data_IF_321118176931
#
_entry.id   IF_321118176931
#
_cell.length_a   1.000
_cell.length_b   1.000
_cell.length_c   1.000
_cell.angle_alpha   90.00
_cell.angle_beta   90.00
_cell.angle_gamma   90.00
#
_symmetry.space_group_name_H-M   'P 1'
#
loop_
_entity.id
_entity.type
_entity.pdbx_description
1 polymer ?
#
# COMPACT_ATOMS: atom_id res chain seq x y z
N UNK A 1 7.19 -29.06 -5.25
CA UNK A 1 8.55 -27.93 -4.90
C UNK A 1 8.24 -26.55 -6.14
N UNK A 2 7.59 -25.84 -5.54
CA UNK A 2 7.77 -24.41 -6.90
C UNK A 2 8.97 -23.55 -6.67
N UNK A 3 9.15 -23.27 -7.75
CA UNK A 3 10.63 -22.87 -8.55
C UNK A 3 11.05 -21.60 -8.11
N UNK A 4 12.38 -21.82 -8.21
CA UNK A 4 12.78 -20.03 -7.11
C UNK A 4 12.45 -18.91 -7.83
N UNK A 5 11.57 -18.53 -9.02
CA UNK A 5 11.22 -17.67 -9.64
C UNK A 5 9.89 -17.16 -9.50
N UNK A 6 9.15 -18.30 -9.06
CA UNK A 6 6.93 -18.21 -8.68
C UNK A 6 7.23 -17.34 -7.47
N UNK A 7 8.24 -18.06 -6.21
CA UNK A 7 8.35 -17.62 -4.76
C UNK A 7 8.72 -15.89 -4.56
N UNK A 8 9.62 -15.41 -5.57
CA UNK A 8 9.90 -14.49 -6.05
C UNK A 8 8.79 -13.08 -6.43
N UNK A 9 8.13 -13.60 -7.58
CA UNK A 9 7.10 -13.09 -8.12
C UNK A 9 5.92 -13.13 -7.29
N UNK A 10 5.43 -14.33 -6.43
CA UNK A 10 4.67 -13.26 -5.17
C UNK A 10 5.04 -12.92 -4.24
N UNK A 11 6.22 -13.15 -4.07
CA UNK A 11 6.55 -11.96 -2.89
C UNK A 11 7.04 -10.84 -2.91
N UNK A 12 6.95 -9.97 -4.76
CA UNK A 12 7.30 -9.04 -4.84
C UNK A 12 5.76 -8.58 -4.63
N UNK A 13 4.65 -9.17 -5.32
CA UNK A 13 3.17 -9.09 -5.00
C UNK A 13 2.53 -8.43 -3.77
N UNK A 14 3.24 -9.74 -3.14
CA UNK A 14 2.95 -9.52 -1.76
C UNK A 14 3.27 -8.33 -1.21
N UNK A 15 4.85 -7.66 -1.50
CA UNK A 15 5.33 -6.70 -0.77
C UNK A 15 5.06 -5.04 -1.51
N UNK A 16 4.80 -5.72 -2.63
CA UNK A 16 3.96 -4.13 -3.62
C UNK A 16 2.31 -3.98 -2.86
N UNK A 17 1.80 -4.99 -2.30
CA UNK A 17 0.57 -5.10 -1.95
C UNK A 17 0.68 -3.95 -0.61
N UNK A 18 1.89 -4.58 0.26
CA UNK A 18 1.94 -4.40 1.57
C UNK A 18 2.42 -2.67 1.60
N UNK A 19 3.36 -2.47 0.52
CA UNK A 19 4.02 -0.90 0.73
C UNK A 19 2.85 0.17 0.21
N UNK A 20 2.01 -0.27 -0.58
CA UNK A 20 0.70 0.21 -1.24
C UNK A 20 -0.59 0.35 0.05
N UNK A 21 -0.59 -0.50 0.40
CA UNK A 21 -1.28 -0.85 2.04
C UNK A 21 -1.13 0.56 3.04
N UNK A 22 0.57 0.59 3.28
CA UNK A 22 0.77 1.61 4.45
C UNK A 22 0.81 2.98 4.19
N UNK A 23 1.95 2.92 2.64
CA UNK A 23 1.25 4.44 2.37
C UNK A 23 -0.49 4.70 2.00
N UNK A 24 -1.41 4.10 1.43
CA UNK A 24 -2.62 4.63 1.77
C UNK A 24 -3.09 5.02 3.60
N UNK A 25 -2.55 4.05 4.76
CA UNK A 25 -2.61 3.98 5.84
C UNK A 25 -2.28 5.59 6.25
N UNK A 26 -0.78 5.50 6.11
CA UNK A 26 -0.02 7.18 6.16
C UNK A 26 -0.91 8.55 5.40
N UNK A 27 -1.08 8.09 3.93
CA UNK A 27 -1.89 9.88 3.48
C UNK A 27 -3.25 9.53 4.20
N UNK A 28 -4.31 8.54 4.75
CA UNK A 28 -5.18 8.68 5.16
C UNK A 28 -5.21 9.71 6.39
N UNK A 29 -4.06 8.62 7.64
CA UNK A 29 -3.90 9.94 8.65
C UNK A 29 -3.50 10.99 8.20
N UNK A 30 -2.73 11.35 7.20
CA UNK A 30 -2.36 12.93 7.15
C UNK A 30 -3.53 13.84 6.97
N UNK A 31 -3.97 13.39 6.18
CA UNK A 31 -4.97 13.77 5.51
C UNK A 31 -5.95 14.12 6.35
N UNK A 32 -6.89 13.12 7.27
CA UNK A 32 -7.87 13.08 8.02
C UNK A 32 -7.22 14.19 9.30
N UNK A 33 -5.76 14.29 9.54
CA UNK A 33 -5.22 15.10 10.52
C UNK A 33 -5.60 16.56 10.17
N UNK A 34 -5.15 17.10 8.66
CA UNK A 34 -5.35 17.74 7.83
C UNK A 34 -6.97 18.68 7.40
N UNK A 35 -7.28 17.60 6.98
CA UNK A 35 -9.20 17.84 6.88
C UNK A 35 -9.72 16.87 7.16
N UNK A 36 -10.36 16.68 7.89
CA UNK A 36 -11.38 15.51 8.28
C UNK A 36 -12.64 15.07 6.98
N UNK A 37 -13.50 16.51 7.37
CA UNK A 37 -14.54 16.30 6.04
C UNK A 37 -14.06 15.80 4.54
N UNK A 38 -12.80 16.65 3.98
CA UNK A 38 -12.32 16.15 3.15
C UNK A 38 -11.90 14.82 3.09
N UNK A 39 -11.08 14.38 3.75
CA UNK A 39 -10.75 13.04 3.91
C UNK A 39 -11.58 11.73 4.05
N UNK A 40 -12.93 12.13 4.49
CA UNK A 40 -14.28 11.34 4.47
C UNK A 40 -14.94 11.35 3.16
N UNK A 41 -15.17 12.45 2.57
CA UNK A 41 -15.74 12.26 1.27
C UNK A 41 -14.43 11.54 -0.11
N UNK A 42 -13.16 11.78 0.61
CA UNK A 42 -12.42 11.05 -0.07
C UNK A 42 -12.38 9.71 -0.34
N UNK A 43 -12.69 9.20 0.68
CA UNK A 43 -12.24 7.60 1.21
C UNK A 43 -13.55 7.32 0.35
N UNK A 44 -15.08 8.16 0.83
CA UNK A 44 -16.28 7.54 0.26
C UNK A 44 -16.18 7.19 -1.77
N UNK A 45 -15.36 8.60 -2.09
CA UNK A 45 -14.99 8.01 -3.66
C UNK A 45 -13.90 6.83 -3.91
N UNK A 46 -13.45 6.72 -2.99
CA UNK A 46 -12.51 5.34 -3.25
C UNK A 46 -12.93 4.49 -3.05
N UNK A 47 -13.40 3.94 -2.16
CA UNK A 47 -14.60 2.57 -1.76
C UNK A 47 -16.26 2.64 -2.59
N UNK A 48 -16.09 3.63 -3.29
CA UNK A 48 -17.56 3.79 -4.70
C UNK A 48 -16.80 3.08 -5.79
N UNK A 49 -15.56 3.90 -6.51
CA UNK A 49 -14.18 3.22 -6.91
C UNK A 49 -13.92 2.21 -7.24
N UNK A 50 -13.33 1.78 -6.20
CA UNK A 50 -12.91 0.27 -6.33
C UNK A 50 -14.42 -0.88 -6.35
N UNK A 51 -15.48 -0.68 -5.83
CA UNK A 51 -17.35 -1.54 -5.80
C UNK A 51 -16.82 -1.12 -7.28
N UNK A 52 -17.21 -0.03 -8.00
CA UNK A 52 -17.42 -0.20 -9.37
C UNK A 52 -16.21 -0.87 -10.19
N UNK A 53 -15.16 -0.85 -9.94
CA UNK A 53 -14.18 -2.01 -10.71
C UNK A 53 -14.06 -3.30 -10.39
N UNK A 54 -14.62 -3.34 -8.65
CA UNK A 54 -15.04 -4.82 -8.49
C UNK A 54 -16.04 -5.79 -9.59
N UNK A 55 -17.21 -4.50 -9.72
CA UNK A 55 -18.40 -4.74 -10.61
C UNK A 55 -18.34 -5.25 -11.91
N UNK A 56 -17.40 -4.50 -11.99
CA UNK A 56 -16.90 -4.67 -14.39
C UNK A 56 -15.80 -5.52 -14.10
N UNK A 57 -15.01 -5.99 -13.15
CA UNK A 57 -14.56 -7.42 -13.54
C UNK A 57 -15.36 -8.36 -13.32
N UNK A 58 -16.48 -8.60 -12.36
CA UNK A 58 -17.03 -9.76 -12.52
C UNK A 58 -18.37 -9.97 -13.76
N UNK A 59 -18.73 -8.54 -14.25
CA UNK A 59 -19.66 -8.36 -15.28
C UNK A 59 -18.66 -8.59 -16.85
N UNK A 60 -17.27 -8.02 -16.92
CA UNK A 60 -16.54 -8.68 -17.91
C UNK A 60 -16.00 -10.12 -18.03
N UNK A 61 -16.21 -11.06 -16.77
CA UNK A 61 -15.58 -12.47 -16.42
C UNK A 61 -13.81 -12.03 -16.91
N UNK A 62 -13.08 -10.69 -16.69
CA UNK A 62 -12.02 -10.87 -16.83
C UNK A 62 -10.77 -12.16 -16.54
N UNK A 63 -10.95 -12.50 -15.34
CA UNK A 63 -10.62 -13.64 -15.16
C UNK A 63 -10.84 -14.95 -14.91
N UNK A 64 -11.87 -14.97 -16.23
CA UNK A 64 -12.91 -16.46 -16.61
C UNK A 64 -13.81 -16.76 -16.02
N UNK A 65 -14.27 -18.11 -15.70
CA UNK A 65 -15.16 -18.02 -15.06
C UNK A 65 -15.59 -18.24 -13.53
N UNK A 66 -14.10 -17.62 -12.76
CA UNK A 66 -13.31 -17.55 -11.63
C UNK A 66 -13.58 -16.25 -11.11
N UNK A 67 -14.02 -15.66 -11.96
CA UNK A 67 -13.94 -13.59 -11.74
C UNK A 67 -14.83 -13.34 -10.71
N UNK A 68 -15.98 -14.01 -10.21
CA UNK A 68 -16.86 -14.07 -9.24
C UNK A 68 -16.28 -14.16 -8.37
N UNK A 69 -15.12 -15.40 -7.75
CA UNK A 69 -14.74 -15.61 -6.42
C UNK A 69 -13.66 -14.81 -6.22
N UNK A 70 -12.49 -14.57 -7.20
CA UNK A 70 -11.68 -13.56 -7.10
C UNK A 70 -11.89 -12.14 -6.35
N UNK A 71 -13.25 -11.52 -7.39
CA UNK A 71 -13.96 -10.30 -7.04
C UNK A 71 -13.99 -10.29 -5.82
N UNK A 72 -14.78 -10.83 -5.01
CA UNK A 72 -15.63 -11.01 -3.74
C UNK A 72 -14.02 -11.20 -2.99
N UNK A 73 -13.22 -12.20 -2.93
CA UNK A 73 -11.12 -12.34 -2.49
C UNK A 73 -10.95 -10.97 -1.98
N UNK A 74 -10.66 -10.29 -3.45
CA UNK A 74 -10.14 -9.04 -3.89
C UNK A 74 -11.18 -7.92 -2.97
N UNK A 75 -12.03 -8.11 -2.69
CA UNK A 75 -13.12 -7.45 -1.92
C UNK A 75 -13.00 -7.27 -0.45
N UNK A 76 -12.65 -8.42 -0.20
CA UNK A 76 -12.55 -8.93 1.49
C UNK A 76 -11.06 -8.07 1.77
N UNK A 77 -10.06 -8.49 0.80
CA UNK A 77 -8.61 -8.08 1.10
C UNK A 77 -8.92 -6.56 0.86
N UNK A 78 -9.21 -5.99 0.57
CA UNK A 78 -9.27 -4.11 0.20
C UNK A 78 -10.38 -3.68 1.88
N UNK A 79 -11.36 -4.31 2.18
CA UNK A 79 -11.71 -3.80 3.07
C UNK A 79 -10.92 -4.06 4.47
N UNK A 80 -10.34 -4.92 4.70
CA UNK A 80 -9.34 -4.91 5.69
C UNK A 80 -8.65 -4.11 5.56
N UNK A 81 -7.91 -3.47 4.50
CA UNK A 81 -6.98 -2.46 4.08
C UNK A 81 -8.06 -1.22 4.88
N UNK A 82 -9.10 -0.82 4.21
CA UNK A 82 -9.00 0.29 4.47
C UNK A 82 -10.05 0.40 6.06
N UNK A 83 -10.25 -0.41 6.71
CA UNK A 83 -10.50 -0.90 8.27
C UNK A 83 -9.30 -0.32 8.76
N UNK A 84 -7.96 -1.15 8.61
CA UNK A 84 -6.97 -0.92 8.94
C UNK A 84 -6.64 0.32 9.12
N UNK A 85 -6.64 1.75 7.78
CA UNK A 85 -6.43 2.99 7.77
C UNK A 85 -6.96 3.84 8.32
N UNK A 86 -8.49 3.16 8.74
CA UNK A 86 -9.05 4.02 9.78
C UNK A 86 -8.82 3.96 11.31
N UNK A 87 -8.18 2.32 11.39
CA UNK A 87 -7.82 1.99 13.17
C UNK A 87 -6.64 2.84 13.20
N UNK A 88 -5.45 3.19 12.44
CA UNK A 88 -4.12 3.67 12.57
C UNK A 88 -4.05 5.08 12.85
N UNK A 89 -5.37 5.71 13.09
CA UNK A 89 -5.35 7.06 13.10
C UNK A 89 -4.95 7.35 14.20
N UNK A 90 -5.07 6.52 15.40
CA UNK A 90 -5.44 6.42 16.73
C UNK A 90 -3.90 6.43 17.73
N UNK A 91 -2.75 5.89 16.41
CA UNK A 91 -1.48 5.66 17.08
C UNK A 91 -0.19 6.64 16.84
N UNK A 92 0.43 6.97 18.14
CA UNK A 92 1.26 8.69 17.70
C UNK A 92 2.78 8.08 17.33
N UNK A 93 3.31 8.99 16.40
CA UNK A 93 4.59 9.34 15.43
C UNK A 93 5.64 10.02 16.11
N UNK A 94 6.96 9.08 15.96
CA UNK A 94 8.23 9.38 16.04
C UNK A 94 8.75 9.87 14.97
N UNK A 95 10.51 11.16 15.29
CA UNK A 95 10.69 11.55 14.69
C UNK A 95 12.09 11.09 13.66
N UNK A 96 12.36 11.81 12.80
CA UNK A 96 14.01 11.38 11.74
C UNK A 96 15.04 12.25 11.61
N UNK A 97 15.84 11.95 10.89
CA UNK A 97 17.18 12.75 10.79
C UNK A 97 18.45 12.37 10.30
N UNK A 98 19.51 12.95 9.89
CA UNK A 98 19.88 13.28 8.68
C UNK A 98 20.42 12.27 7.53
N UNK A 99 20.50 12.67 6.35
CA UNK A 99 20.45 12.37 4.87
C UNK A 99 22.22 11.44 4.07
N UNK A 100 22.38 10.41 3.61
CA UNK A 100 23.21 10.31 3.10
C UNK A 100 23.15 10.10 1.22
N UNK A 101 24.04 10.46 0.11
CA UNK A 101 24.46 10.42 -1.18
C UNK A 101 23.45 9.23 -1.90
N UNK A 102 23.24 8.08 -1.32
CA UNK A 102 22.80 6.84 -1.85
C UNK A 102 21.11 7.57 -1.93
N UNK A 103 20.87 8.20 -1.02
CA UNK A 103 19.06 8.68 -1.06
C UNK A 103 18.58 9.45 -2.62
N UNK A 104 19.74 10.51 -2.88
CA UNK A 104 19.39 10.96 -3.66
C UNK A 104 19.03 10.58 -5.30
N UNK A 105 19.25 9.25 -5.25
CA UNK A 105 19.04 8.34 -6.44
C UNK A 105 16.99 8.23 -6.48
N UNK A 106 16.90 7.87 -4.95
CA UNK A 106 15.48 7.47 -4.63
C UNK A 106 14.81 8.53 -4.37
N UNK A 107 15.11 9.97 -3.92
CA UNK A 107 14.53 10.60 -4.18
C UNK A 107 14.28 11.39 -5.64
N UNK A 108 15.56 11.30 -6.60
CA UNK A 108 15.28 11.77 -8.02
C UNK A 108 13.89 10.67 -8.38
N UNK A 109 13.49 9.59 -7.62
CA UNK A 109 12.41 9.01 -8.18
C UNK A 109 11.04 8.70 -7.35
N UNK A 110 10.86 10.02 -6.76
CA UNK A 110 9.87 10.78 -5.71
C UNK A 110 8.94 9.96 -4.87
N UNK A 111 10.52 9.28 -4.11
CA UNK A 111 9.89 9.10 -2.80
C UNK A 111 10.50 9.81 -1.54
N UNK A 112 9.96 10.06 -0.37
CA UNK A 112 9.96 11.26 0.60
C UNK A 112 11.71 10.58 1.48
N UNK A 113 12.46 12.03 1.95
CA UNK A 113 13.47 11.65 2.60
C UNK A 113 13.59 10.80 3.83
N UNK A 114 12.50 10.94 4.24
CA UNK A 114 11.94 9.90 5.44
C UNK A 114 11.80 8.17 5.52
N UNK A 115 11.23 7.94 4.36
CA UNK A 115 11.42 6.55 3.61
C UNK A 115 12.60 6.47 3.03
N UNK A 116 13.59 7.43 2.51
CA UNK A 116 14.79 6.95 2.04
C UNK A 116 15.70 6.47 3.09
N UNK A 117 15.64 7.19 4.37
CA UNK A 117 16.78 7.14 5.76
C UNK A 117 16.27 5.75 5.85
N UNK A 118 14.95 5.45 6.54
CA UNK A 118 14.33 4.04 6.76
C UNK A 118 15.18 2.43 5.92
N UNK A 119 15.17 3.26 4.59
CA UNK A 119 15.76 1.90 3.44
C UNK A 119 17.06 1.76 3.71
N UNK A 120 18.05 3.04 4.28
CA UNK A 120 19.37 2.78 4.22
C UNK A 120 19.71 2.38 5.59
N UNK A 121 18.53 2.24 6.87
CA UNK A 121 18.90 2.12 7.78
C UNK A 121 18.87 0.00 7.77
N UNK A 122 18.18 -0.24 7.06
CA UNK A 122 17.82 -1.28 6.57
C UNK A 122 18.76 -2.32 5.73
N UNK A 123 19.43 -1.32 5.30
CA UNK A 123 20.75 -1.89 4.43
C UNK A 123 21.67 -2.60 5.04
N UNK A 124 22.02 -1.44 5.95
CA UNK A 124 22.99 -1.30 7.31
C UNK A 124 23.31 -2.48 7.94
N UNK A 125 21.49 -3.23 8.43
CA UNK A 125 21.56 -4.07 9.19
C UNK A 125 21.27 -5.31 8.34
N UNK A 126 20.88 -5.40 7.28
CA UNK A 126 21.08 -6.58 6.42
C UNK A 126 21.63 -6.43 4.79
N UNK A 127 23.31 -6.74 5.34
CA UNK A 127 24.23 -6.65 3.52
C UNK A 127 23.69 -7.72 3.13
N UNK A 128 23.30 -7.60 1.90
CA UNK A 128 23.33 -8.39 0.60
C UNK A 128 24.45 -9.31 0.73
N UNK A 129 24.32 -10.69 0.67
CA UNK A 129 25.59 -11.87 1.15
C UNK A 129 25.85 -12.04 -0.45
#
# INVERSE_FOLDING_TARGET
>A
MAKPGDDDEQAIDRLTLYMLKETYCAAAGALRRMNPSAAEALFQAFERQIADALQRMHAHRSEGPDSTAIALAVGDRIAEILDQAHRRQFEPAVAPGPEDRSLKAVREAGISSEAVEILADLQRRFPAS
#
